data_IF_912624664752
#
_entry.id   IF_912624664752
#
_cell.length_a   1.000
_cell.length_b   1.000
_cell.length_c   1.000
_cell.angle_alpha   90.00
_cell.angle_beta   90.00
_cell.angle_gamma   90.00
#
_symmetry.space_group_name_H-M   'P 1'
#
loop_
_entity.id
_entity.type
_entity.pdbx_description
1 polymer ?
#
# COMPACT_ATOMS: atom_id res chain seq x y z
N UNK A 1 -2.82 8.84 -16.47
CA UNK A 1 -2.81 8.52 -15.22
C UNK A 1 -4.49 7.97 -16.06
N UNK A 2 -5.53 6.97 -15.58
CA UNK A 2 -6.63 6.38 -16.01
C UNK A 2 -7.68 7.30 -15.09
N UNK A 3 -8.44 7.78 -15.65
CA UNK A 3 -9.57 8.69 -14.73
C UNK A 3 -10.38 7.95 -14.50
N UNK A 4 -10.62 6.96 -14.87
CA UNK A 4 -12.08 6.17 -14.60
C UNK A 4 -11.79 5.18 -13.76
N UNK A 5 -10.24 4.69 -13.72
CA UNK A 5 -9.92 3.82 -12.93
C UNK A 5 -9.31 4.56 -11.17
N UNK A 6 -9.11 5.46 -11.54
CA UNK A 6 -8.80 6.85 -10.50
C UNK A 6 -10.19 6.59 -9.59
N UNK A 7 -11.30 7.22 -10.53
CA UNK A 7 -12.71 7.26 -9.75
C UNK A 7 -13.20 6.11 -9.50
N UNK A 8 -13.19 4.71 -9.65
CA UNK A 8 -13.44 3.39 -9.09
C UNK A 8 -12.46 3.56 -7.59
N UNK A 9 -11.42 3.68 -7.87
CA UNK A 9 -10.68 3.71 -6.63
C UNK A 9 -11.46 4.39 -5.57
N UNK A 10 -11.34 5.56 -5.92
CA UNK A 10 -12.07 6.65 -4.87
C UNK A 10 -13.21 6.09 -4.35
N UNK A 11 -14.60 5.69 -4.97
CA UNK A 11 -15.46 4.97 -4.64
C UNK A 11 -15.33 4.04 -4.34
N UNK A 12 -14.49 2.88 -4.28
CA UNK A 12 -14.02 2.01 -3.57
C UNK A 12 -13.72 2.15 -2.11
N UNK A 13 -13.05 2.79 -1.92
CA UNK A 13 -11.98 3.83 -0.70
C UNK A 13 -13.70 4.09 0.16
N UNK A 14 -14.39 5.15 -0.47
CA UNK A 14 -15.54 5.56 0.32
C UNK A 14 -16.52 4.34 0.89
N UNK A 15 -16.26 3.36 -0.18
CA UNK A 15 -17.11 2.25 0.25
C UNK A 15 -16.72 1.39 1.62
N UNK A 16 -15.58 1.20 1.93
CA UNK A 16 -15.22 0.62 3.06
C UNK A 16 -14.51 1.57 4.15
N UNK A 17 -15.18 2.56 4.15
CA UNK A 17 -15.16 3.60 5.42
C UNK A 17 -14.81 5.18 4.83
N UNK A 18 -14.08 4.99 3.89
CA UNK A 18 -13.39 6.51 3.63
C UNK A 18 -12.50 6.78 4.13
N UNK A 19 -11.53 8.18 4.45
CA UNK A 19 -11.15 9.09 5.63
C UNK A 19 -12.14 9.77 6.38
N UNK A 20 -11.71 9.34 7.39
CA UNK A 20 -12.76 9.74 8.65
C UNK A 20 -11.56 10.10 9.90
N UNK A 21 -11.89 10.89 10.57
CA UNK A 21 -11.59 11.44 12.08
C UNK A 21 -11.32 10.15 13.04
N UNK A 22 -11.99 9.36 13.06
CA UNK A 22 -12.29 8.76 14.02
C UNK A 22 -12.16 7.10 13.74
N UNK A 23 -12.01 7.06 12.46
CA UNK A 23 -11.65 5.27 11.94
C UNK A 23 -10.30 5.20 11.47
N UNK A 24 -9.83 4.36 11.48
CA UNK A 24 -7.86 3.91 10.95
C UNK A 24 -8.65 4.10 9.14
N UNK A 25 -7.32 4.61 8.68
CA UNK A 25 -7.27 5.06 7.01
C UNK A 25 -7.54 3.18 6.52
N UNK A 26 -8.06 3.23 5.45
CA UNK A 26 -8.85 2.18 4.57
C UNK A 26 -7.10 1.65 4.17
N UNK A 27 -7.53 0.00 3.93
CA UNK A 27 -6.52 -0.46 2.85
C UNK A 27 -7.14 -1.14 1.67
N UNK A 28 -6.66 -1.29 0.57
CA UNK A 28 -6.69 -1.53 -0.73
C UNK A 28 -5.77 -2.61 -0.94
N UNK A 29 -6.26 -3.31 -2.41
CA UNK A 29 -5.11 -4.58 -2.64
C UNK A 29 -4.05 -3.59 -4.02
N UNK A 30 -2.99 -4.22 -4.31
CA UNK A 30 -2.07 -3.38 -4.86
C UNK A 30 -2.71 -3.28 -6.15
N UNK A 31 -3.29 -4.46 -6.62
CA UNK A 31 -3.86 -4.19 -8.33
C UNK A 31 -4.51 -2.75 -7.88
N UNK A 32 -5.55 -2.81 -7.35
CA UNK A 32 -6.53 -1.49 -6.76
C UNK A 32 -5.43 -0.44 -7.05
N UNK A 33 -5.10 -0.32 -6.18
CA UNK A 33 -4.00 0.95 -5.95
C UNK A 33 -3.46 1.52 -7.09
N UNK A 34 -2.47 0.33 -7.86
CA UNK A 34 -1.82 0.62 -8.74
C UNK A 34 -2.16 0.47 -10.31
N UNK A 35 -3.94 -0.13 -10.87
CA UNK A 35 -3.95 -0.32 -11.61
C UNK A 35 -4.45 0.83 -12.36
N UNK A 36 -3.71 1.72 -13.56
CA UNK A 36 -3.98 3.08 -14.36
C UNK A 36 -3.38 4.19 -13.35
N UNK A 37 -2.67 3.75 -12.30
CA UNK A 37 -1.81 4.87 -11.90
C UNK A 37 -0.08 4.91 -12.40
N UNK A 38 0.01 6.37 -12.62
CA UNK A 38 1.27 7.11 -13.23
C UNK A 38 1.71 7.90 -12.41
N UNK A 39 0.85 8.13 -11.24
CA UNK A 39 1.36 9.11 -10.25
C UNK A 39 2.92 8.93 -9.30
N UNK A 40 3.82 9.65 -9.33
CA UNK A 40 4.77 9.26 -8.72
C UNK A 40 4.98 9.30 -7.70
N UNK A 41 4.32 11.11 -7.27
CA UNK A 41 4.08 11.52 -5.98
C UNK A 41 2.90 10.31 -4.90
N UNK A 42 1.83 9.67 -5.63
CA UNK A 42 1.27 8.94 -5.09
C UNK A 42 1.96 7.70 -3.86
N UNK A 43 2.78 7.31 -4.05
CA UNK A 43 3.74 6.41 -2.92
C UNK A 43 5.12 6.38 -3.19
N UNK A 44 5.63 6.72 -1.83
CA UNK A 44 7.38 6.59 -2.24
C UNK A 44 7.54 8.30 -2.44
N UNK A 45 6.77 9.44 -2.26
CA UNK A 45 7.26 10.51 -2.42
C UNK A 45 8.11 11.45 -2.08
N UNK A 46 8.66 10.87 -1.05
CA UNK A 46 10.16 11.39 -0.77
C UNK A 46 11.06 10.71 -1.74
N UNK A 47 11.33 9.96 -2.26
CA UNK A 47 12.32 8.73 -2.56
C UNK A 47 12.79 9.32 -4.09
N UNK A 48 14.18 9.96 -3.72
CA UNK A 48 14.76 10.45 -4.90
C UNK A 48 14.88 10.05 -5.95
N UNK A 49 15.45 8.48 -6.20
CA UNK A 49 15.41 7.54 -6.98
C UNK A 49 13.91 6.67 -7.10
N UNK A 50 12.96 7.40 -7.26
CA UNK A 50 12.08 6.55 -7.40
C UNK A 50 11.72 5.73 -8.69
N UNK A 51 11.19 4.55 -8.48
CA UNK A 51 11.21 3.40 -9.53
C UNK A 51 10.03 3.56 -10.61
N UNK A 52 9.23 4.42 -10.04
CA UNK A 52 8.02 4.70 -10.89
C UNK A 52 6.74 3.40 -9.89
N UNK A 53 5.59 4.17 -9.94
CA UNK A 53 4.46 3.23 -9.55
C UNK A 53 4.21 1.74 -10.39
N UNK A 54 4.80 2.02 -11.30
CA UNK A 54 4.69 0.11 -11.77
C UNK A 54 6.01 -0.51 -11.29
N UNK A 55 7.15 0.35 -11.04
CA UNK A 55 7.94 -0.26 -10.15
C UNK A 55 7.85 -0.82 -9.17
N UNK A 56 6.90 -0.15 -8.07
CA UNK A 56 6.34 -0.05 -7.03
C UNK A 56 5.51 -1.51 -7.16
N UNK A 57 4.74 -1.93 -8.13
CA UNK A 57 4.03 -2.94 -8.27
C UNK A 57 4.45 -4.24 -8.66
N UNK A 58 5.48 -4.40 -9.44
CA UNK A 58 6.31 -4.74 -9.74
C UNK A 58 6.77 -5.93 -8.71
N UNK A 59 7.74 -5.01 -7.97
CA UNK A 59 7.89 -5.24 -6.52
C UNK A 59 7.29 -5.97 -5.43
N UNK A 60 6.28 -5.14 -5.39
CA UNK A 60 5.57 -5.52 -4.04
C UNK A 60 4.63 -7.00 -4.57
N UNK A 61 3.78 -6.80 -5.95
CA UNK A 61 3.44 -7.99 -6.76
C UNK A 61 4.27 -9.18 -6.53
N UNK A 62 5.81 -9.60 -6.69
CA UNK A 62 6.68 -10.55 -6.90
C UNK A 62 6.60 -10.63 -5.37
N UNK A 63 6.59 -9.72 -4.19
CA UNK A 63 6.48 -10.49 -2.71
C UNK A 63 4.78 -11.29 -2.63
N UNK A 64 4.32 -10.71 -3.11
CA UNK A 64 2.47 -10.65 -2.65
C UNK A 64 2.63 -12.11 -3.17
N UNK A 65 3.00 -12.75 -4.53
CA UNK A 65 2.95 -13.69 -5.25
C UNK A 65 3.89 -15.16 -4.58
N UNK A 66 4.81 -14.62 -3.29
CA UNK A 66 5.51 -16.11 -2.95
C UNK A 66 4.71 -16.85 -1.52
N UNK A 67 4.89 -18.24 -1.45
CA UNK A 67 4.16 -18.86 -0.64
C UNK A 67 3.83 -18.55 0.55
N UNK A 68 5.03 -17.99 1.16
CA UNK A 68 5.22 -17.33 2.72
C UNK A 68 4.31 -16.05 3.00
N UNK A 69 3.95 -15.14 1.56
CA UNK A 69 3.03 -13.84 1.90
C UNK A 69 1.75 -14.69 1.52
N UNK A 70 0.90 -14.31 2.98
CA UNK A 70 -0.79 -14.49 2.48
C UNK A 70 -1.32 -13.08 1.63
N UNK A 71 -0.76 -11.52 2.32
CA UNK A 71 -1.53 -10.55 1.07
C UNK A 71 -0.30 -9.66 1.32
N UNK A 72 -0.46 -8.58 0.74
CA UNK A 72 -0.03 -7.46 0.38
C UNK A 72 -1.26 -6.05 0.35
N UNK A 73 -1.23 -4.98 1.40
CA UNK A 73 -1.85 -4.64 1.09
C UNK A 73 -1.64 -2.79 1.11
N UNK A 74 -2.26 -2.03 0.60
CA UNK A 74 -1.63 -0.38 0.12
C UNK A 74 -2.73 0.56 1.57
N UNK A 75 -2.19 0.98 2.35
CA UNK A 75 -3.13 2.06 3.37
C UNK A 75 -3.43 3.17 3.04
N UNK A 76 -4.26 3.84 2.65
CA UNK A 76 -4.59 5.09 1.75
C UNK A 76 -4.57 5.99 3.22
N UNK A 77 -3.68 7.35 2.69
CA UNK A 77 -3.50 8.14 3.72
C UNK A 77 -4.15 9.59 3.58
N UNK A 78 -4.63 9.96 1.88
CA UNK A 78 -5.09 10.93 1.49
C UNK A 78 -5.98 10.83 0.10
N UNK A 79 -6.81 11.86 0.06
CA UNK A 79 -7.48 11.73 -1.29
C UNK A 79 -7.93 13.25 -1.77
N UNK A 80 -7.63 13.60 -2.35
CA UNK A 80 -8.18 14.68 -3.65
C UNK A 80 -8.84 14.49 -4.79
N UNK A 81 -10.72 14.79 -3.93
CA UNK A 81 -10.98 14.54 -5.07
C UNK A 81 -11.16 14.93 -6.26
N UNK A 82 -11.57 16.69 -6.22
CA UNK A 82 -11.22 17.98 -6.88
C UNK A 82 -10.14 17.68 -7.71
N UNK A 83 -8.65 17.08 -7.40
CA UNK A 83 -7.73 17.15 -8.31
C UNK A 83 -7.36 15.82 -8.83
N UNK A 84 -7.73 16.08 -10.48
CA UNK A 84 -7.71 14.70 -11.28
C UNK A 84 -6.11 14.83 -11.99
N UNK A 85 -5.64 15.67 -11.25
CA UNK A 85 -3.68 14.96 -11.60
C UNK A 85 -3.46 13.96 -10.35
N UNK A 86 -4.20 14.09 -9.38
CA UNK A 86 -3.62 13.62 -8.23
C UNK A 86 -4.17 11.91 -8.16
N UNK A 87 -3.28 11.18 -7.86
CA UNK A 87 -3.77 9.91 -7.48
C UNK A 87 -3.96 9.93 -6.18
N UNK A 88 -4.97 8.70 -5.46
CA UNK A 88 -4.98 8.54 -3.93
C UNK A 88 -3.72 8.02 -3.68
N UNK A 89 -3.37 9.22 -1.89
CA UNK A 89 -1.98 8.78 -1.99
C UNK A 89 -2.00 7.92 -0.39
N UNK A 90 -0.42 7.29 -0.68
CA UNK A 90 -0.39 6.31 0.54
C UNK A 90 1.43 6.43 0.88
N UNK A 91 1.26 6.45 2.08
CA UNK A 91 2.87 6.41 2.60
C UNK A 91 2.82 5.04 3.49
N UNK A 92 2.38 3.98 3.48
CA UNK A 92 2.10 2.69 4.24
C UNK A 92 1.38 1.81 3.48
N UNK A 93 2.40 0.72 3.08
CA UNK A 93 1.60 -0.55 3.00
C UNK A 93 2.68 -1.44 3.64
N UNK A 94 1.24 -2.94 3.94
CA UNK A 94 1.05 -3.73 4.99
C UNK A 94 1.80 -4.82 4.26
N UNK A 95 2.44 -5.78 4.73
CA UNK A 95 2.85 -6.97 4.34
C UNK A 95 2.43 -8.17 4.80
N UNK A 96 1.51 -8.99 5.07
CA UNK A 96 1.32 -10.31 5.87
C UNK A 96 1.84 -11.31 5.44
N UNK A 97 2.46 -11.98 6.28
CA UNK A 97 4.00 -12.91 6.18
C UNK A 97 3.96 -13.62 7.43
N UNK A 98 4.26 -15.34 6.94
CA UNK A 98 5.20 -15.75 8.00
C UNK A 98 6.82 -15.62 7.66
N UNK A 99 7.22 -15.07 6.78
CA UNK A 99 8.59 -14.74 6.89
C UNK A 99 8.76 -13.96 7.91
N UNK A 100 10.67 -13.55 8.16
CA UNK A 100 11.38 -12.67 8.88
C UNK A 100 11.26 -10.98 8.55
N UNK A 101 11.46 -10.29 9.72
CA UNK A 101 11.95 -8.88 8.95
C UNK A 101 13.12 -9.10 8.35
N UNK A 102 14.44 -9.88 8.60
CA UNK A 102 15.07 -9.44 7.78
C UNK A 102 15.01 -10.03 5.89
N UNK A 103 14.06 -10.65 5.67
CA UNK A 103 13.55 -11.78 4.74
C UNK A 103 12.86 -10.30 4.10
N UNK A 104 11.69 -9.97 4.66
CA UNK A 104 10.92 -8.39 4.09
C UNK A 104 11.97 -7.46 3.62
N UNK A 105 12.55 -6.98 4.96
CA UNK A 105 13.70 -5.62 4.35
C UNK A 105 14.74 -6.20 3.23
N UNK A 106 15.07 -7.68 3.03
CA UNK A 106 15.87 -7.77 2.00
C UNK A 106 14.81 -7.45 0.55
N UNK A 107 13.60 -7.67 0.54
CA UNK A 107 12.96 -7.99 -0.78
C UNK A 107 12.59 -6.77 -1.09
N UNK A 108 12.25 -5.81 -0.03
CA UNK A 108 12.08 -4.09 -0.07
C UNK A 108 13.40 -3.25 -0.43
N UNK A 109 14.53 -3.39 -0.81
CA UNK A 109 15.52 -2.73 -0.99
C UNK A 109 15.89 -2.14 -1.96
N UNK A 110 14.80 -2.41 -3.39
CA UNK A 110 14.86 -1.21 -4.15
C UNK A 110 13.65 -0.33 -3.64
N UNK A 111 12.82 -0.41 -3.32
CA UNK A 111 12.28 0.34 -2.83
C UNK A 111 12.35 1.98 -1.74
N UNK A 112 13.46 1.27 -0.90
CA UNK A 112 14.01 2.05 0.11
C UNK A 112 13.13 2.86 1.19
N UNK A 113 12.33 1.75 1.76
CA UNK A 113 11.09 1.99 2.86
C UNK A 113 11.95 3.01 3.68
N UNK A 114 11.54 3.83 4.47
CA UNK A 114 11.67 4.58 5.83
C UNK A 114 11.71 3.30 7.00
N UNK A 115 10.63 2.67 6.88
CA UNK A 115 10.67 2.08 8.64
C UNK A 115 10.00 0.46 7.86
N UNK A 116 10.24 -0.38 9.06
CA UNK A 116 9.19 -1.33 8.95
C UNK A 116 9.16 -1.53 9.97
N UNK A 117 7.49 -2.08 10.56
CA UNK A 117 7.53 -2.10 12.19
C UNK A 117 5.91 -3.20 11.85
N UNK A 118 6.66 -4.24 13.00
CA UNK A 118 5.72 -5.65 13.11
C UNK A 118 4.56 -5.41 14.09
N UNK A 119 4.28 -4.19 15.15
CA UNK A 119 3.41 -4.05 15.63
C UNK A 119 1.93 -2.94 15.07
N UNK A 120 2.26 -2.17 14.18
CA UNK A 120 1.47 -1.19 13.83
C UNK A 120 0.35 -2.25 13.35
N UNK A 121 -1.36 -1.65 14.29
CA UNK A 121 -2.30 -3.08 13.37
C UNK A 121 -2.84 -2.49 12.24
N UNK A 122 -3.24 -3.20 11.61
CA UNK A 122 -4.22 -3.50 10.61
C UNK A 122 -5.68 -2.85 10.63
N UNK A 123 -5.93 -1.76 10.13
CA UNK A 123 -7.67 -1.34 10.14
C UNK A 123 -8.91 -2.72 10.20
N UNK A 124 -9.40 -2.57 11.10
CA UNK A 124 -10.63 -3.31 11.41
C UNK A 124 -11.30 -4.40 10.21
N UNK A 125 -11.90 -3.33 8.89
CA UNK A 125 -12.32 -3.78 7.82
C UNK A 125 -11.48 -4.93 7.39
N UNK A 126 -10.52 -5.04 7.39
CA UNK A 126 -9.10 -5.98 6.74
C UNK A 126 -9.31 -7.26 7.47
N UNK A 127 -8.92 -8.01 6.57
CA UNK A 127 -8.82 -9.51 7.02
C UNK A 127 -7.73 -9.71 8.25
N UNK A 128 -7.83 -10.14 9.25
CA UNK A 128 -6.56 -10.37 10.19
C UNK A 128 -5.92 -11.41 9.95
N UNK A 129 -4.93 -11.24 10.06
CA UNK A 129 -3.28 -12.15 10.40
C UNK A 129 -3.34 -13.67 10.52
N UNK A 130 -3.31 -14.86 9.90
CA UNK A 130 -3.43 -15.71 10.74
C UNK A 130 -2.31 -15.89 12.06
N UNK A 131 -2.39 -16.72 12.59
CA UNK A 131 -1.36 -16.70 14.15
C UNK A 131 -0.41 -16.72 13.72
N UNK A 132 0.10 -17.47 12.56
CA UNK A 132 1.81 -18.03 12.16
C UNK A 132 2.04 -16.69 11.21
N UNK A 133 1.60 -15.65 11.04
CA UNK A 133 1.71 -14.21 10.45
C UNK A 133 2.08 -12.90 11.01
N UNK A 134 2.88 -12.00 10.25
CA UNK A 134 3.06 -11.03 10.74
C UNK A 134 2.56 -10.23 9.82
N UNK A 135 1.73 -8.98 9.92
CA UNK A 135 1.81 -7.68 9.35
C UNK A 135 2.92 -6.46 9.65
N UNK A 136 3.47 -6.66 8.63
CA UNK A 136 4.19 -5.07 8.49
C UNK A 136 4.33 -4.09 7.68
N UNK A 137 4.51 -3.27 8.56
CA UNK A 137 3.85 -2.09 8.09
C UNK A 137 5.05 -1.67 7.48
N UNK A 138 4.91 -1.00 6.49
CA UNK A 138 6.32 -0.49 5.77
C UNK A 138 5.95 0.91 5.18
N UNK A 139 6.93 1.96 5.66
CA UNK A 139 6.62 3.42 5.57
C UNK A 139 7.74 3.75 4.34
N UNK A 140 7.18 5.13 3.57
CA UNK A 140 7.55 5.95 3.39
C UNK A 140 7.79 7.32 3.41
N UNK A 141 8.71 8.22 4.12
CA UNK A 141 8.00 9.33 4.91
C UNK A 141 9.34 10.47 4.73
#
# INVERSE_FOLDING_TARGET
MDLSKRQALIEHIQSIGGLGMSAPAPVVTIDAFFDGNDDYGSIGCNLTDHPGPQGFYETLRSIRDRSDVVNVLVQIYEVEEDDVTMWPFSERVFIVTKADLATIAKLLVRLQPSEIDSEYPLPPHAEQPPEDCVAYAVWWD
#
